data_IF_080749939450
#
_entry.id   IF_080749939450
#
_cell.length_a   1.000
_cell.length_b   1.000
_cell.length_c   1.000
_cell.angle_alpha   90.00
_cell.angle_beta   90.00
_cell.angle_gamma   90.00
#
_symmetry.space_group_name_H-M   'P 1'
#
loop_
_entity.id
_entity.type
_entity.pdbx_description
1 polymer ?
#
# COMPACT_ATOMS: atom_id res chain seq x y z
N UNK A 1 -16.93 -25.40 11.88
CA UNK A 1 -17.24 -24.63 13.34
C UNK A 1 -16.39 -23.45 13.14
N UNK A 2 -17.12 -22.24 13.67
CA UNK A 2 -16.71 -21.41 14.40
C UNK A 2 -16.41 -21.30 15.35
N UNK A 3 -14.83 -20.85 15.39
CA UNK A 3 -13.28 -20.85 16.42
C UNK A 3 -14.20 -20.40 17.62
N UNK A 4 -14.25 -20.44 18.83
CA UNK A 4 -14.69 -19.94 20.51
C UNK A 4 -14.32 -18.59 20.52
N UNK A 5 -15.39 -17.61 20.97
CA UNK A 5 -14.73 -16.12 21.29
C UNK A 5 -13.47 -15.79 21.82
N UNK A 6 -12.92 -17.17 22.59
CA UNK A 6 -11.93 -17.04 23.08
C UNK A 6 -10.50 -17.36 22.09
N UNK A 7 -11.03 -18.40 21.47
CA UNK A 7 -9.98 -18.62 20.62
C UNK A 7 -9.85 -17.22 18.98
N UNK A 8 -10.48 -16.67 18.70
CA UNK A 8 -10.73 -15.57 18.31
C UNK A 8 -10.15 -14.66 18.98
N UNK A 9 -10.64 -13.91 20.21
CA UNK A 9 -9.44 -13.31 20.86
C UNK A 9 -8.23 -13.58 21.22
N UNK A 10 -7.41 -14.71 21.13
CA UNK A 10 -6.08 -15.10 21.36
C UNK A 10 -5.22 -14.92 19.85
N UNK A 11 -6.24 -15.10 18.61
CA UNK A 11 -5.63 -15.13 17.39
C UNK A 11 -5.49 -13.77 17.11
N UNK A 12 -6.36 -12.97 17.46
CA UNK A 12 -6.61 -10.96 17.01
C UNK A 12 -5.35 -10.59 18.19
N UNK A 13 -4.89 -11.11 19.23
CA UNK A 13 -3.73 -10.85 20.04
C UNK A 13 -2.45 -11.43 19.50
N UNK A 14 -2.11 -12.41 18.92
CA UNK A 14 -0.73 -13.19 18.61
C UNK A 14 -0.76 -12.08 17.54
N UNK A 15 -1.50 -11.71 16.57
CA UNK A 15 -0.97 -11.50 15.59
C UNK A 15 -0.52 -9.94 15.88
N UNK A 16 -0.87 -9.40 16.90
CA UNK A 16 0.27 -8.31 17.37
C UNK A 16 1.70 -8.36 17.11
N UNK A 17 1.84 -9.99 17.86
CA UNK A 17 3.56 -10.14 18.45
C UNK A 17 4.28 -9.80 17.15
N UNK A 18 4.17 -9.43 15.76
CA UNK A 18 5.33 -8.98 14.95
C UNK A 18 5.17 -7.17 15.30
N UNK A 19 4.57 -6.59 14.99
CA UNK A 19 4.73 -5.47 15.56
C UNK A 19 5.23 -4.81 17.07
N UNK A 20 5.00 -5.87 17.63
CA UNK A 20 5.44 -5.27 19.33
C UNK A 20 7.35 -5.63 18.96
N UNK A 21 7.20 -6.85 18.63
CA UNK A 21 8.69 -7.08 18.36
C UNK A 21 9.37 -6.61 17.85
N UNK A 22 9.22 -5.60 16.12
CA UNK A 22 9.49 -4.04 15.77
C UNK A 22 9.67 -3.25 16.71
N UNK A 23 8.46 -2.90 17.62
CA UNK A 23 8.85 -1.60 18.57
C UNK A 23 9.85 -1.92 19.37
N UNK A 24 9.97 -2.94 19.85
CA UNK A 24 11.02 -3.58 20.82
C UNK A 24 12.47 -3.64 20.24
N UNK A 25 12.46 -3.85 18.88
CA UNK A 25 13.73 -3.84 18.14
C UNK A 25 14.29 -2.40 17.96
N UNK A 26 13.49 -1.63 17.92
CA UNK A 26 13.20 0.12 17.40
C UNK A 26 13.66 0.69 18.74
N UNK A 27 12.79 0.76 19.76
CA UNK A 27 13.11 0.83 21.18
C UNK A 27 14.54 0.78 21.81
N UNK A 28 15.01 -0.52 21.95
CA UNK A 28 16.56 -0.91 21.97
C UNK A 28 16.94 -0.30 20.87
N UNK A 29 17.51 0.28 19.70
CA UNK A 29 18.04 0.58 18.93
C UNK A 29 18.53 2.19 19.01
N UNK A 30 17.25 2.70 19.62
CA UNK A 30 17.12 4.09 20.42
C UNK A 30 18.06 4.22 21.54
N UNK A 31 18.01 3.48 22.31
CA UNK A 31 18.63 3.26 23.30
C UNK A 31 20.04 3.06 23.35
N UNK A 32 20.33 2.16 22.18
CA UNK A 32 21.91 1.76 22.23
C UNK A 32 22.71 2.86 21.31
N UNK A 33 21.86 3.44 20.64
CA UNK A 33 22.27 4.27 19.28
C UNK A 33 22.80 6.00 20.45
N UNK A 34 21.48 6.73 20.75
CA UNK A 34 21.50 7.67 21.82
C UNK A 34 22.13 7.49 23.03
N UNK A 35 22.20 6.90 23.73
CA UNK A 35 22.99 6.48 24.90
C UNK A 35 24.20 6.02 24.89
N UNK A 36 24.31 4.52 24.47
CA UNK A 36 25.79 3.69 24.70
C UNK A 36 26.61 4.44 23.46
N UNK A 37 26.15 5.07 22.64
CA UNK A 37 26.90 5.33 21.38
C UNK A 37 27.21 7.43 21.47
N UNK A 38 26.04 7.98 21.42
CA UNK A 38 26.23 9.58 21.98
C UNK A 38 26.54 9.77 22.56
N UNK A 39 26.01 9.28 23.96
CA UNK A 39 26.33 9.85 24.93
C UNK A 39 27.52 9.73 26.07
N UNK A 40 27.55 8.04 25.86
CA UNK A 40 29.18 7.24 26.72
C UNK A 40 30.41 7.09 25.34
N UNK A 41 30.11 6.83 24.07
CA UNK A 41 31.24 6.76 23.19
C UNK A 41 31.65 7.71 22.43
N UNK A 42 31.12 9.13 22.16
CA UNK A 42 31.56 9.89 21.35
C UNK A 42 31.59 11.08 21.97
N UNK A 43 32.88 11.50 22.24
CA UNK A 43 33.93 12.62 23.16
C UNK A 43 33.66 13.79 22.59
N UNK A 44 33.46 14.14 21.29
CA UNK A 44 33.15 14.92 19.94
C UNK A 44 32.18 16.13 20.22
N UNK A 45 31.41 16.87 21.00
CA UNK A 45 29.83 17.22 20.83
C UNK A 45 29.43 17.77 19.65
N UNK A 46 29.93 18.38 18.44
CA UNK A 46 29.75 18.57 17.70
C UNK A 46 29.29 17.48 16.32
N UNK A 47 30.24 16.09 16.48
CA UNK A 47 29.91 14.96 15.74
C UNK A 47 28.92 14.36 16.35
N UNK A 48 28.16 14.04 18.26
CA UNK A 48 27.47 13.69 18.96
C UNK A 48 26.24 14.52 18.39
N UNK A 49 26.10 15.82 18.45
CA UNK A 49 25.08 16.94 18.08
C UNK A 49 24.56 16.49 16.81
N UNK A 50 25.62 16.31 16.06
CA UNK A 50 25.00 16.15 14.21
C UNK A 50 24.65 15.10 14.44
N UNK A 51 24.99 13.39 14.87
CA UNK A 51 24.64 12.32 14.83
C UNK A 51 23.24 12.29 15.51
N UNK A 52 23.02 12.94 16.60
CA UNK A 52 21.68 12.77 17.37
C UNK A 52 20.46 13.58 16.37
N UNK A 53 21.16 14.34 16.02
CA UNK A 53 19.94 15.58 14.83
C UNK A 53 19.76 14.78 13.81
N UNK A 54 20.41 14.29 13.10
CA UNK A 54 20.29 13.19 11.73
C UNK A 54 19.19 12.53 12.26
N UNK A 55 19.88 11.22 13.41
CA UNK A 55 18.85 10.22 13.43
C UNK A 55 17.73 10.29 14.15
N UNK A 56 17.14 11.55 14.88
CA UNK A 56 15.97 11.62 15.45
C UNK A 56 14.92 12.24 14.25
N UNK A 57 15.63 12.64 12.94
CA UNK A 57 14.80 13.02 12.13
C UNK A 57 14.74 11.86 10.93
N UNK A 58 15.50 11.00 11.16
CA UNK A 58 15.32 9.54 10.33
C UNK A 58 14.14 8.67 11.07
N UNK A 59 14.26 8.91 11.99
CA UNK A 59 13.62 7.67 13.11
C UNK A 59 11.94 8.17 12.94
N UNK A 60 12.04 9.64 13.47
CA UNK A 60 10.85 10.23 13.42
C UNK A 60 9.80 10.30 12.13
N UNK A 61 10.69 10.01 10.94
CA UNK A 61 10.25 9.96 9.66
C UNK A 61 9.42 8.19 9.71
N UNK A 62 10.74 6.95 9.73
CA UNK A 62 10.51 6.06 10.15
C UNK A 62 9.32 5.64 11.45
N UNK A 63 9.13 6.24 12.09
CA UNK A 63 7.83 6.26 13.12
C UNK A 63 6.92 6.48 12.26
N UNK A 64 6.47 7.58 12.17
CA UNK A 64 5.58 8.32 11.14
C UNK A 64 4.69 7.32 10.44
N UNK A 65 6.06 7.06 9.39
CA UNK A 65 5.59 6.08 8.58
C UNK A 65 5.01 4.78 8.40
N UNK A 66 5.79 4.33 9.50
CA UNK A 66 5.17 2.63 10.15
C UNK A 66 3.64 2.69 10.67
N UNK A 67 3.77 4.12 11.64
CA UNK A 67 2.25 3.80 12.35
C UNK A 67 1.15 4.08 11.53
N UNK A 68 1.23 5.15 10.50
CA UNK A 68 0.29 5.50 9.48
C UNK A 68 -0.09 4.15 8.46
N UNK A 69 1.23 3.41 8.39
CA UNK A 69 0.60 1.76 7.50
C UNK A 69 -0.30 1.15 8.51
N UNK A 70 0.15 0.75 10.02
CA UNK A 70 -0.32 0.15 10.63
C UNK A 70 -2.28 0.95 10.93
N UNK A 71 -2.26 1.83 11.06
CA UNK A 71 -3.16 2.62 11.63
C UNK A 71 -4.48 3.32 10.41
N UNK A 72 -3.63 2.83 9.37
CA UNK A 72 -4.80 3.26 8.70
C UNK A 72 -5.82 2.30 7.75
N UNK A 73 -7.17 2.44 8.21
CA UNK A 73 -7.97 1.25 8.00
C UNK A 73 -7.81 0.55 6.22
N UNK A 74 -7.46 -0.25 5.87
CA UNK A 74 -7.66 -1.09 4.70
C UNK A 74 -9.11 -0.30 4.25
N UNK A 75 -9.06 0.08 2.70
CA UNK A 75 -10.54 0.42 2.30
C UNK A 75 -10.96 -0.44 1.57
N UNK A 76 -12.66 -0.43 1.53
CA UNK A 76 -13.63 -1.58 0.87
C UNK A 76 -14.41 -1.23 0.22
N UNK A 77 -14.99 -2.05 -0.62
CA UNK A 77 -15.83 -1.63 -1.59
C UNK A 77 -17.07 -1.02 -1.17
N UNK A 78 -17.56 0.14 -1.81
CA UNK A 78 -19.06 0.54 -1.25
C UNK A 78 -19.93 -0.10 -1.58
N UNK A 79 -21.29 0.71 -0.74
CA UNK A 79 -22.40 -0.29 -0.79
C UNK A 79 -22.92 -0.50 -2.77
N UNK A 80 -22.65 0.50 -3.60
CA UNK A 80 -22.94 0.42 -4.72
C UNK A 80 -22.55 -0.82 -5.53
N UNK A 81 -21.04 -1.49 -5.24
CA UNK A 81 -20.92 -3.03 -5.36
C UNK A 81 -21.67 -4.34 -5.19
N UNK A 82 -22.45 -3.66 -4.47
CA UNK A 82 -23.44 -4.78 -3.32
C UNK A 82 -24.34 -5.29 -4.52
N UNK A 83 -24.82 -6.13 -4.10
CA UNK A 83 -26.05 -7.06 -4.85
C UNK A 83 -27.51 -6.01 -4.33
N UNK A 84 -28.25 -5.66 -4.94
CA UNK A 84 -29.60 -5.07 -4.95
C UNK A 84 -29.97 -6.36 -4.29
N UNK A 85 -31.55 -5.62 -3.28
CA UNK A 85 -32.22 -6.83 -2.68
C UNK A 85 -32.37 -7.49 -3.19
N UNK A 86 -33.20 -7.03 -4.55
CA UNK A 86 -34.26 -7.87 -5.02
C UNK A 86 -32.85 -9.01 -5.96
N UNK A 87 -31.85 -8.82 -6.31
CA UNK A 87 -30.96 -9.61 -7.26
C UNK A 87 -30.63 -10.30 -6.15
N UNK A 88 -30.15 -10.00 -5.44
CA UNK A 88 -29.54 -10.70 -3.72
C UNK A 88 -30.26 -12.25 -3.82
N UNK A 89 -31.87 -11.90 -3.05
CA UNK A 89 -32.83 -13.16 -2.83
C UNK A 89 -32.36 -13.62 -4.53
N UNK A 90 -32.31 -13.54 -5.39
CA UNK A 90 -33.01 -14.64 -6.33
C UNK A 90 -31.34 -15.38 -6.76
N UNK A 91 -30.16 -14.15 -6.16
CA UNK A 91 -29.00 -15.40 -6.48
C UNK A 91 -29.10 -16.33 -5.37
N UNK A 92 -29.32 -15.83 -4.00
CA UNK A 92 -29.78 -17.14 -2.66
C UNK A 92 -30.30 -17.91 -2.88
N UNK A 93 -30.91 -17.73 -3.76
CA UNK A 93 -32.59 -19.33 -3.96
C UNK A 93 -31.88 -19.90 -4.98
N UNK A 94 -30.76 -19.34 -6.39
CA UNK A 94 -30.63 -20.16 -7.67
C UNK A 94 -29.57 -20.88 -7.33
N UNK A 95 -29.79 -22.47 -7.37
CA UNK A 95 -28.77 -23.38 -6.86
C UNK A 95 -27.16 -23.32 -8.32
N UNK A 96 -27.94 -22.87 -9.93
CA UNK A 96 -27.24 -23.42 -10.80
C UNK A 96 -26.09 -22.85 -10.95
N UNK A 97 -25.25 -22.29 -11.16
CA UNK A 97 -23.94 -21.52 -11.28
C UNK A 97 -23.75 -20.72 -12.58
N UNK A 98 -24.30 -21.66 -13.30
CA UNK A 98 -24.70 -20.45 -14.71
C UNK A 98 -25.43 -19.23 -14.74
N UNK A 99 -26.58 -19.70 -13.91
CA UNK A 99 -27.78 -19.06 -13.61
C UNK A 99 -27.33 -17.61 -12.56
N UNK A 100 -26.55 -18.26 -11.63
CA UNK A 100 -25.97 -16.95 -10.73
C UNK A 100 -24.89 -15.81 -11.49
N UNK A 101 -24.20 -16.39 -12.09
CA UNK A 101 -23.62 -15.81 -13.10
C UNK A 101 -23.90 -14.87 -14.15
N UNK A 102 -25.14 -15.29 -14.22
CA UNK A 102 -26.51 -14.47 -15.50
C UNK A 102 -26.45 -12.84 -14.52
N UNK A 103 -27.06 -13.03 -13.00
CA UNK A 103 -27.82 -12.87 -12.37
C UNK A 103 -26.29 -11.21 -12.00
N UNK A 104 -25.18 -12.02 -11.68
CA UNK A 104 -24.37 -11.24 -11.40
C UNK A 104 -23.80 -10.37 -12.36
N UNK A 105 -23.71 -10.62 -13.65
CA UNK A 105 -23.34 -9.95 -15.20
C UNK A 105 -24.39 -9.09 -15.47
N UNK A 106 -25.46 -9.07 -14.66
CA UNK A 106 -27.02 -8.65 -14.99
C UNK A 106 -26.10 -6.70 -13.80
N UNK A 107 -26.06 -6.98 -12.88
CA UNK A 107 -25.46 -6.09 -12.28
C UNK A 107 -24.31 -5.44 -12.50
N UNK A 108 -23.50 -6.25 -12.68
CA UNK A 108 -22.22 -5.71 -13.31
C UNK A 108 -22.02 -4.63 -14.27
N UNK A 109 -22.62 -5.13 -14.92
CA UNK A 109 -23.22 -4.14 -16.46
C UNK A 109 -23.06 -2.44 -15.70
N UNK A 110 -23.59 -2.10 -14.66
CA UNK A 110 -23.87 -1.08 -14.10
C UNK A 110 -22.82 -0.59 -13.57
N UNK A 111 -21.44 -1.01 -13.34
CA UNK A 111 -20.69 -0.98 -12.40
C UNK A 111 -19.01 -1.08 -13.23
N UNK A 112 -18.36 -0.17 -12.74
CA UNK A 112 -16.74 0.09 -13.52
C UNK A 112 -15.77 -1.36 -13.54
N UNK A 113 -16.45 -2.55 -13.98
CA UNK A 113 -15.70 -3.36 -13.70
C UNK A 113 -15.41 -3.73 -14.98
N UNK A 114 -13.93 -3.84 -14.93
CA UNK A 114 -13.78 -4.60 -16.39
C UNK A 114 -12.55 -5.55 -16.60
N UNK A 115 -12.20 -6.42 -15.30
CA UNK A 115 -11.75 -7.59 -14.87
C UNK A 115 -12.63 -9.29 -14.86
N UNK A 116 -12.26 -9.83 -15.11
CA UNK A 116 -13.43 -11.15 -14.65
C UNK A 116 -12.29 -12.04 -13.59
N UNK A 117 -12.51 -13.68 -13.65
CA UNK A 117 -11.88 -14.60 -13.46
C UNK A 117 -11.13 -15.31 -14.70
N UNK A 118 -10.54 -16.03 -14.61
CA UNK A 118 -9.49 -16.98 -15.37
C UNK A 118 -10.71 -17.52 -16.49
N UNK A 119 -11.69 -17.85 -16.37
CA UNK A 119 -13.16 -18.76 -16.74
C UNK A 119 -14.12 -17.46 -17.40
N UNK A 120 -13.53 -16.36 -16.82
CA UNK A 120 -14.81 -15.04 -17.63
C UNK A 120 -15.47 -14.86 -17.09
N UNK A 121 -15.93 -15.61 -15.72
CA UNK A 121 -16.59 -15.27 -14.87
C UNK A 121 -16.52 -13.84 -14.22
N UNK A 122 -17.80 -13.19 -13.13
CA UNK A 122 -18.05 -11.95 -12.32
C UNK A 122 -16.91 -12.36 -11.14
N UNK A 123 -16.02 -11.35 -10.94
CA UNK A 123 -15.52 -11.63 -9.83
C UNK A 123 -16.54 -11.23 -8.55
N UNK A 124 -16.90 -12.18 -8.07
CA UNK A 124 -17.65 -12.09 -6.86
C UNK A 124 -17.00 -12.63 -5.11
N UNK A 125 -17.67 -12.15 -4.30
CA UNK A 125 -16.88 -12.52 -2.81
C UNK A 125 -18.17 -13.17 -2.31
N UNK A 126 -18.61 -14.27 -1.80
CA UNK A 126 -19.39 -14.98 -1.07
C UNK A 126 -19.29 -14.19 0.47
N UNK A 127 -18.21 -14.43 1.03
CA UNK A 127 -18.38 -13.99 1.95
C UNK A 127 -18.54 -12.41 2.70
N UNK A 128 -18.08 -11.41 1.62
CA UNK A 128 -18.92 -9.95 1.91
C UNK A 128 -20.05 -9.75 0.94
N UNK A 129 -20.47 -10.66 0.43
CA UNK A 129 -21.97 -10.42 -0.76
C UNK A 129 -21.61 -9.03 -1.64
N UNK A 130 -20.26 -9.37 -2.42
CA UNK A 130 -19.90 -8.05 -3.34
C UNK A 130 -19.52 -8.54 -4.63
N UNK A 131 -19.73 -7.82 -5.52
CA UNK A 131 -18.96 -7.89 -6.67
C UNK A 131 -17.48 -6.79 -6.36
N UNK A 132 -16.44 -7.82 -6.72
CA UNK A 132 -15.36 -6.99 -6.34
C UNK A 132 -15.27 -6.13 -7.50
N UNK A 133 -15.01 -4.57 -6.97
CA UNK A 133 -14.30 -3.94 -7.85
C UNK A 133 -12.93 -4.28 -8.12
N UNK A 134 -12.37 -3.89 -9.34
CA UNK A 134 -11.34 -4.13 -9.64
C UNK A 134 -10.28 -4.03 -8.97
N UNK A 135 -9.11 -4.90 -9.04
CA UNK A 135 -7.98 -5.09 -8.19
C UNK A 135 -8.22 -5.26 -6.33
N UNK A 136 -9.53 -5.68 -6.48
CA UNK A 136 -9.98 -5.71 -4.85
C UNK A 136 -10.16 -7.15 -4.92
N UNK A 137 -9.49 -7.66 -3.72
CA UNK A 137 -9.34 -8.76 -2.98
C UNK A 137 -9.56 -9.36 -1.73
N UNK A 138 -10.50 -10.30 -1.08
CA UNK A 138 -10.98 -10.82 -0.18
C UNK A 138 -9.46 -11.23 0.76
N UNK A 139 -9.28 -10.61 2.10
CA UNK A 139 -8.05 -10.86 2.84
C UNK A 139 -9.20 -11.54 3.93
N UNK A 140 -8.90 -13.19 4.35
CA UNK A 140 -9.49 -13.58 5.14
C UNK A 140 -9.17 -13.63 7.01
N UNK A 141 -7.62 -13.19 6.60
CA UNK A 141 -7.30 -12.53 7.76
C UNK A 141 -7.97 -10.78 8.33
N UNK A 142 -7.85 -10.22 7.63
CA UNK A 142 -8.76 -8.85 7.98
C UNK A 142 -10.44 -9.06 7.89
N UNK A 143 -10.76 -10.23 7.09
CA UNK A 143 -12.12 -10.43 6.58
C UNK A 143 -13.23 -9.71 6.28
N UNK A 144 -12.41 -9.04 5.12
CA UNK A 144 -12.97 -8.14 4.10
C UNK A 144 -12.07 -8.07 3.03
N UNK A 145 -12.93 -7.56 2.13
CA UNK A 145 -12.57 -7.24 0.59
C UNK A 145 -11.66 -5.63 1.15
N UNK A 146 -10.84 -5.78 0.39
CA UNK A 146 -9.68 -4.72 0.21
C UNK A 146 -9.71 -4.15 -1.07
N UNK A 147 -9.46 -3.22 -1.11
CA UNK A 147 -9.50 -1.56 -2.44
C UNK A 147 -7.89 -2.45 -2.67
N UNK A 148 -7.93 -2.51 -4.45
CA UNK A 148 -6.21 -2.50 -4.79
C UNK A 148 -5.42 -3.14 -3.83
N UNK A 149 -5.80 -4.20 -3.10
CA UNK A 149 -5.17 -5.22 -2.18
C UNK A 149 -3.98 -6.12 -2.63
N UNK A 150 -2.88 -5.39 -2.17
CA UNK A 150 -1.55 -5.78 -2.07
C UNK A 150 -0.66 -6.84 -1.93
N UNK A 151 -0.98 -7.10 0.05
CA UNK A 151 -0.91 -7.96 0.71
C UNK A 151 -1.35 -7.68 1.66
N UNK A 152 -1.60 -9.09 2.59
CA UNK A 152 -1.42 -8.46 4.42
C UNK A 152 -0.02 -8.60 5.05
N UNK A 153 0.47 -7.64 5.26
CA UNK A 153 1.09 -7.54 6.13
C UNK A 153 1.36 -7.49 7.96
N UNK A 154 1.79 -9.10 8.37
CA UNK A 154 1.88 -9.41 9.81
C UNK A 154 3.19 -8.37 10.42
N UNK A 155 3.74 -7.71 9.86
CA UNK A 155 4.83 -6.73 10.68
C UNK A 155 3.97 -5.47 11.07
N UNK A 156 2.87 -5.06 10.32
CA UNK A 156 2.60 -3.90 10.35
C UNK A 156 0.83 -4.36 11.35
N UNK A 157 0.88 -5.65 11.45
CA UNK A 157 -1.11 -5.99 11.61
C UNK A 157 -1.78 -5.96 10.63
N UNK A 158 -1.57 -5.58 9.47
CA UNK A 158 -2.54 -5.12 8.61
C UNK A 158 -2.33 -5.06 7.04
N UNK A 159 -3.52 -5.02 6.33
CA UNK A 159 -3.32 -5.25 4.79
C UNK A 159 -2.89 -3.79 3.66
N UNK A 160 -1.83 -4.13 3.49
CA UNK A 160 -1.69 -3.32 2.52
C UNK A 160 -2.21 -2.93 0.71
N UNK A 161 -3.29 -2.02 0.81
CA UNK A 161 -3.65 -1.96 -0.37
C UNK A 161 -3.90 -0.15 -0.56
N UNK A 162 -4.86 0.01 -1.58
CA UNK A 162 -5.15 1.49 -1.78
C UNK A 162 -4.85 2.78 -0.23
N UNK A 163 -5.92 2.24 0.12
CA UNK A 163 -5.19 3.37 1.65
C UNK A 163 -3.98 4.10 2.18
N UNK A 164 -3.64 2.87 1.77
CA UNK A 164 -2.03 2.68 3.03
C UNK A 164 -0.94 2.19 1.75
N UNK A 165 -0.97 1.73 0.73
CA UNK A 165 0.33 1.76 -0.11
C UNK A 165 1.44 2.59 -0.05
N UNK A 166 0.84 4.02 -0.15
CA UNK A 166 2.14 4.76 -0.31
C UNK A 166 2.36 5.07 0.85
N UNK A 167 2.02 4.49 2.28
CA UNK A 167 2.69 4.80 3.58
C UNK A 167 3.56 3.52 3.77
N UNK A 168 3.25 2.82 3.37
CA UNK A 168 3.68 1.20 3.12
C UNK A 168 5.23 1.51 2.30
N UNK A 169 5.49 2.28 1.31
CA UNK A 169 6.81 2.28 0.41
C UNK A 169 6.81 2.82 1.23
N UNK A 170 6.63 4.28 1.89
CA UNK A 170 7.43 5.59 2.71
C UNK A 170 7.75 4.51 3.87
N UNK A 171 7.10 3.87 4.58
CA UNK A 171 7.98 2.93 5.88
C UNK A 171 9.03 2.14 5.48
N UNK A 172 9.03 1.39 4.21
CA UNK A 172 10.46 0.87 3.86
C UNK A 172 11.29 1.56 3.24
N UNK A 173 11.23 3.02 2.53
CA UNK A 173 12.29 4.15 2.27
C UNK A 173 12.91 3.87 3.57
N UNK A 174 12.03 4.88 5.12
CA UNK A 174 12.77 5.73 5.88
C UNK A 174 13.50 4.42 7.00
N UNK A 175 12.75 2.77 6.92
CA UNK A 175 13.37 2.48 7.10
C UNK A 175 14.85 1.99 6.76
N UNK A 176 14.78 1.60 5.18
CA UNK A 176 16.15 1.75 4.66
C UNK A 176 17.03 2.39 5.02
N UNK A 177 16.89 4.08 5.41
CA UNK A 177 17.33 5.25 5.62
C UNK A 177 18.06 5.24 7.12
N UNK A 178 17.28 4.74 7.86
CA UNK A 178 17.63 4.71 9.19
C UNK A 178 18.64 3.57 9.61
N UNK A 179 18.68 2.46 9.00
CA UNK A 179 19.55 1.84 8.88
C UNK A 179 20.82 2.10 8.21
N UNK A 180 21.06 2.69 7.33
CA UNK A 180 21.96 3.33 6.56
C UNK A 180 22.76 4.30 7.55
N UNK A 181 21.83 4.74 8.15
CA UNK A 181 21.91 6.18 9.36
C UNK A 181 23.03 5.65 10.52
N UNK A 182 22.21 4.10 10.84
CA UNK A 182 22.66 3.87 11.74
C UNK A 182 24.54 3.09 11.62
N UNK A 183 24.04 2.12 10.09
CA UNK A 183 26.02 1.77 9.68
C UNK A 183 26.60 2.29 9.43
N UNK A 184 26.02 3.84 8.81
CA UNK A 184 27.40 4.42 8.12
C UNK A 184 28.08 5.58 9.56
N UNK A 185 27.34 5.66 10.69
CA UNK A 185 27.74 6.32 11.57
C UNK A 185 28.32 5.51 12.96
N UNK A 186 27.71 4.33 12.77
CA UNK A 186 28.39 3.12 14.20
C UNK A 186 29.63 2.91 13.46
N UNK A 187 29.87 2.70 11.74
CA UNK A 187 30.88 1.24 11.22
C UNK A 187 32.27 2.08 11.60
N UNK A 188 32.92 3.08 12.47
CA UNK A 188 33.80 3.56 12.61
C UNK A 188 33.86 3.32 14.33
N UNK A 189 33.08 3.40 15.10
CA UNK A 189 32.98 2.93 16.37
C UNK A 189 33.45 1.38 16.39
N UNK A 190 32.72 0.59 15.53
CA UNK A 190 32.87 -0.88 15.75
C UNK A 190 34.14 -1.03 15.04
N UNK A 191 34.44 -0.63 14.54
CA UNK A 191 36.40 -0.81 13.81
C UNK A 191 37.26 -0.12 15.49
N UNK A 192 37.11 0.82 15.92
CA UNK A 192 37.95 1.17 17.31
C UNK A 192 37.76 0.63 18.27
N UNK A 193 36.51 -0.26 18.36
CA UNK A 193 36.05 -1.20 19.30
C UNK A 193 37.01 -2.78 18.91
N UNK A 194 37.03 -2.83 17.65
CA UNK A 194 37.44 -4.16 17.12
C UNK A 194 39.27 -4.13 17.29
N UNK A 195 39.26 -2.78 16.83
CA UNK A 195 41.02 -2.50 16.68
C UNK A 195 41.32 -2.26 18.51
N UNK A 196 40.68 -2.49 19.37
CA UNK A 196 41.07 -2.06 20.72
C UNK A 196 41.22 -0.57 21.33
N UNK A 197 40.87 0.42 20.65
CA UNK A 197 41.07 1.57 20.67
C UNK A 197 39.76 2.46 21.95
N UNK A 198 38.84 1.90 22.17
CA UNK A 198 37.97 1.83 22.45
C UNK A 198 37.86 0.88 23.71
N UNK A 199 37.41 1.25 25.15
CA UNK A 199 37.70 0.42 25.97
C UNK A 199 36.53 -0.80 25.86
N UNK A 200 36.75 -1.76 26.84
CA UNK A 200 35.88 -2.99 26.56
C UNK A 200 35.08 -2.67 27.94
N UNK A 201 33.68 -2.68 27.67
CA UNK A 201 32.66 -2.02 28.64
C UNK A 201 31.13 -2.55 27.75
N UNK A 202 30.15 -1.98 28.44
CA UNK A 202 29.10 -2.44 28.08
C UNK A 202 28.24 -1.96 26.99
N UNK A 203 29.05 -1.08 26.43
CA UNK A 203 28.95 0.12 25.25
C UNK A 203 29.03 -0.90 23.90
N UNK A 204 30.52 -1.16 24.32
CA UNK A 204 30.91 -2.58 22.85
C UNK A 204 29.60 -3.39 22.55
N UNK A 205 28.97 -4.36 23.37
CA UNK A 205 28.14 -5.06 23.27
C UNK A 205 26.50 -4.48 22.07
N UNK A 206 26.24 -3.60 23.10
CA UNK A 206 24.84 -2.53 22.31
C UNK A 206 25.48 -2.44 20.66
N UNK A 207 26.56 -1.71 20.82
CA UNK A 207 27.29 -0.85 19.44
C UNK A 207 27.62 -2.12 18.27
N UNK A 208 28.52 -3.00 19.27
CA UNK A 208 28.21 -4.43 17.98
C UNK A 208 27.19 -4.85 17.60
N UNK A 209 26.22 -5.06 18.12
CA UNK A 209 24.74 -5.60 18.13
C UNK A 209 24.39 -4.81 17.00
N UNK A 210 24.16 -3.28 17.78
CA UNK A 210 23.16 -2.67 16.46
C UNK A 210 23.54 -2.68 14.98
N UNK A 211 25.25 -2.96 15.03
CA UNK A 211 25.79 -2.66 13.51
C UNK A 211 24.91 -3.76 13.12
N UNK A 212 25.20 -5.07 13.33
CA UNK A 212 25.26 -6.34 12.70
C UNK A 212 23.22 -6.18 12.71
N UNK A 213 22.73 -6.10 13.04
CA UNK A 213 20.63 -5.65 13.41
C UNK A 213 20.65 -4.88 12.19
N UNK A 214 20.90 -3.72 12.04
CA UNK A 214 20.63 -2.82 11.20
C UNK A 214 21.02 -3.25 10.01
N UNK A 215 22.28 -3.78 10.23
CA UNK A 215 22.65 -4.01 8.79
C UNK A 215 22.07 -5.38 8.12
N UNK A 216 21.79 -6.42 8.59
CA UNK A 216 20.56 -7.20 8.54
C UNK A 216 19.42 -6.67 8.11
N UNK A 217 18.76 -5.71 8.80
CA UNK A 217 17.74 -5.70 8.58
C UNK A 217 17.80 -4.39 7.27
N UNK A 218 18.63 -3.93 6.96
CA UNK A 218 18.99 -2.85 5.72
C UNK A 218 18.99 -3.77 4.20
N UNK A 219 19.64 -5.15 4.68
CA UNK A 219 19.56 -6.00 2.93
C UNK A 219 18.12 -6.58 2.89
N UNK A 220 17.57 -7.05 3.98
CA UNK A 220 16.34 -7.54 3.62
C UNK A 220 15.44 -6.36 3.41
N UNK A 221 15.33 -5.09 3.86
CA UNK A 221 14.08 -4.25 3.82
C UNK A 221 14.58 -3.61 2.35
N UNK A 222 15.87 -3.40 1.65
CA UNK A 222 16.13 -2.59 0.71
C UNK A 222 15.74 -3.67 -0.11
N UNK A 223 15.87 -4.71 -0.66
CA UNK A 223 15.43 -5.79 -1.75
C UNK A 223 13.94 -5.48 -1.28
N UNK A 224 13.10 -5.93 -0.43
CA UNK A 224 11.77 -5.67 -0.34
C UNK A 224 11.79 -4.01 -1.29
N UNK A 225 12.36 -3.18 -0.51
CA UNK A 225 11.96 -1.67 -0.89
C UNK A 225 11.99 -1.48 -3.05
N UNK A 226 13.03 -2.65 -3.38
CA UNK A 226 13.25 -2.29 -4.66
C UNK A 226 12.10 -2.60 -5.48
N UNK A 227 11.96 -4.14 -5.00
CA UNK A 227 10.42 -4.90 -5.81
C UNK A 227 9.07 -3.89 -5.93
N UNK A 228 9.25 -3.10 -4.43
CA UNK A 228 7.96 -2.35 -4.35
C UNK A 228 8.41 -1.20 -5.05
N UNK A 229 8.96 -0.45 -5.30
CA UNK A 229 9.43 0.45 -6.26
C UNK A 229 8.90 0.14 -7.73
N UNK A 230 9.54 -0.92 -8.24
CA UNK A 230 9.53 -1.70 -9.65
C UNK A 230 7.53 -2.18 -9.98
N UNK A 231 7.42 -2.19 -8.57
CA UNK A 231 5.68 -2.97 -8.38
C UNK A 231 5.08 -1.46 -9.09
N UNK A 232 5.35 -0.43 -8.15
CA UNK A 232 4.99 1.50 -8.57
C UNK A 232 5.17 1.63 -10.13
N UNK A 233 6.09 1.15 -10.56
CA UNK A 233 6.50 1.80 -11.69
C UNK A 233 5.69 1.20 -12.91
N UNK A 234 5.16 -0.14 -12.82
CA UNK A 234 4.54 -1.12 -13.55
C UNK A 234 3.12 -0.81 -13.04
N UNK A 235 2.65 -0.15 -11.95
CA UNK A 235 1.50 -0.04 -11.77
C UNK A 235 0.52 -1.30 -11.46
N UNK A 236 1.78 -2.07 -10.56
CA UNK A 236 0.99 -3.77 -10.51
C UNK A 236 0.64 -3.75 -8.91
N UNK A 237 -0.15 -4.78 -8.52
CA UNK A 237 -0.03 -5.39 -6.98
C UNK A 237 1.03 -5.77 -6.96
N UNK A 238 1.31 -6.65 -5.57
CA UNK A 238 2.23 -7.85 -5.67
C UNK A 238 1.23 -9.45 -6.43
N UNK A 239 -0.44 -9.34 -5.72
CA UNK A 239 -1.08 -10.64 -6.76
C UNK A 239 -1.09 -10.23 -8.00
N UNK A 240 -1.36 -8.60 -8.20
CA UNK A 240 -0.72 -9.05 -9.94
C UNK A 240 0.27 -9.23 -10.98
N UNK A 241 1.44 -8.93 -10.01
CA UNK A 241 2.73 -9.31 -10.29
C UNK A 241 2.88 -10.91 -10.62
N UNK A 242 2.16 -11.73 -9.50
CA UNK A 242 2.00 -13.22 -9.58
C UNK A 242 0.98 -13.43 -10.44
N UNK A 243 -0.25 -13.26 -10.61
CA UNK A 243 -0.91 -13.59 -11.77
C UNK A 243 -1.75 -12.19 -12.13
N UNK A 244 -1.83 -12.07 -13.21
CA UNK A 244 -2.19 -11.09 -14.24
C UNK A 244 -3.50 -11.39 -14.27
N UNK A 245 -4.29 -10.09 -14.28
CA UNK A 245 -5.69 -9.42 -14.22
C UNK A 245 -6.31 -10.21 -15.72
N UNK A 246 -7.38 -10.56 -15.56
CA UNK A 246 -7.88 -10.89 -16.76
C UNK A 246 -8.73 -10.21 -17.32
N UNK A 247 -8.57 -9.60 -18.28
CA UNK A 247 -9.46 -8.59 -19.26
C UNK A 247 -10.61 -9.09 -19.99
N UNK A 248 -11.32 -8.36 -20.76
CA UNK A 248 -11.88 -8.98 -21.81
C UNK A 248 -11.34 -9.41 -22.73
N UNK A 249 -10.06 -8.67 -23.59
CA UNK A 249 -9.45 -9.62 -24.25
C UNK A 249 -8.25 -10.42 -23.84
N UNK A 250 -8.52 -11.17 -22.86
CA UNK A 250 -7.30 -12.04 -22.05
C UNK A 250 -6.60 -11.08 -20.33
N UNK A 251 -5.48 -12.33 -20.44
CA UNK A 251 -4.77 -11.70 -19.48
C UNK A 251 -3.33 -10.73 -19.96
N UNK A 252 -3.38 -9.58 -18.81
CA UNK A 252 -2.61 -8.46 -19.10
C UNK A 252 -2.31 -7.93 -18.51
N UNK A 253 -0.89 -8.24 -17.65
CA UNK A 253 -0.43 -7.73 -16.72
C UNK A 253 0.23 -6.34 -16.85
N UNK A 254 -0.35 -5.74 -17.91
CA UNK A 254 0.41 -4.56 -18.45
C UNK A 254 -1.12 -3.39 -18.35
N UNK A 255 -1.93 -4.05 -18.21
CA UNK A 255 -3.74 -3.54 -17.99
C UNK A 255 -3.97 -1.98 -17.68
N UNK A 256 -3.26 -1.91 -16.65
CA UNK A 256 -3.65 -1.13 -15.34
C UNK A 256 -2.52 0.16 -15.66
N UNK A 257 -1.49 -0.42 -16.56
CA UNK A 257 0.33 0.44 -16.55
C UNK A 257 -0.57 1.66 -17.74
N UNK A 258 -0.31 3.06 -17.12
CA UNK A 258 -0.18 4.57 -17.76
C UNK A 258 1.17 5.23 -18.02
N UNK A 259 2.11 4.10 -18.14
CA UNK A 259 3.73 5.17 -18.33
C UNK A 259 4.29 5.21 -16.84
N UNK A 260 5.50 5.02 -16.74
CA UNK A 260 6.41 4.92 -15.52
C UNK A 260 5.48 6.54 -14.64
N UNK A 261 5.66 7.76 -15.43
CA UNK A 261 5.23 8.77 -14.45
C UNK A 261 4.47 8.93 -13.88
N UNK A 262 3.26 8.62 -14.70
CA UNK A 262 1.26 8.22 -14.19
C UNK A 262 1.41 7.42 -13.42
N UNK A 263 2.23 6.34 -13.04
CA UNK A 263 2.00 4.74 -12.46
C UNK A 263 2.46 5.56 -10.92
N UNK A 264 3.82 6.48 -10.92
CA UNK A 264 4.34 6.68 -9.43
C UNK A 264 3.13 7.54 -9.10
N UNK A 265 2.60 8.75 -10.12
CA UNK A 265 1.68 9.92 -9.65
C UNK A 265 0.21 9.18 -8.93
N UNK A 266 -0.09 7.83 -9.70
CA UNK A 266 -1.22 7.05 -9.31
C UNK A 266 -0.90 7.05 -7.52
N UNK A 267 0.12 6.63 -7.10
CA UNK A 267 0.39 6.33 -5.91
C UNK A 267 1.33 7.47 -4.92
N UNK A 268 1.93 8.47 -5.09
CA UNK A 268 2.22 9.70 -4.49
C UNK A 268 1.75 10.80 -4.79
N UNK A 269 0.65 10.76 -5.62
CA UNK A 269 -0.14 12.16 -6.11
C UNK A 269 1.11 13.11 -6.83
N UNK A 270 -0.12 14.60 -7.79
CA UNK A 270 0.74 15.39 -8.16
C UNK A 270 1.84 16.24 -7.81
N UNK A 271 1.07 16.35 -6.63
CA UNK A 271 1.82 17.42 -5.76
C UNK A 271 3.17 16.62 -4.91
N UNK A 272 4.45 17.32 -5.70
CA UNK A 272 5.54 16.50 -5.59
C UNK A 272 5.78 16.77 -4.06
N UNK A 273 5.86 17.98 -3.05
CA UNK A 273 5.69 18.28 -1.84
C UNK A 273 5.04 17.11 -0.67
N UNK A 274 4.34 16.48 -1.01
CA UNK A 274 3.46 15.10 -0.76
C UNK A 274 4.30 13.92 -0.68
N UNK A 275 5.29 13.73 -1.70
CA UNK A 275 5.52 12.86 -1.78
C UNK A 275 6.47 11.86 -0.65
N UNK A 276 7.51 12.68 0.10
CA UNK A 276 8.11 12.21 1.05
C UNK A 276 7.21 12.24 2.18
N UNK A 277 5.96 12.92 2.46
CA UNK A 277 4.91 12.61 3.74
C UNK A 277 4.10 11.60 3.87
N UNK A 278 4.52 10.60 5.22
CA UNK A 278 2.73 9.78 5.18
C UNK A 278 1.74 10.89 5.59
N UNK A 279 1.32 11.43 4.32
CA UNK A 279 -0.28 11.82 3.92
C UNK A 279 -0.87 11.29 3.18
N UNK A 280 -1.74 11.00 2.89
CA UNK A 280 -2.56 10.48 1.91
C UNK A 280 -2.76 11.30 0.50
N UNK A 281 -1.93 11.01 -0.59
CA UNK A 281 -2.32 11.90 -1.83
C UNK A 281 -2.00 10.41 -3.15
N UNK A 282 -2.77 9.33 -2.80
CA UNK A 282 -2.94 8.10 -3.66
C UNK A 282 -4.02 8.74 -4.97
N UNK A 283 -3.91 8.95 -6.26
CA UNK A 283 -5.04 8.64 -7.14
C UNK A 283 -6.30 8.19 -7.29
N UNK A 284 -7.37 8.30 -7.45
CA UNK A 284 -8.66 7.73 -7.73
C UNK A 284 -8.85 7.22 -6.45
N UNK A 285 -10.12 6.65 -6.68
CA UNK A 285 -11.65 6.40 -5.67
C UNK A 285 -10.60 4.72 -4.86
N UNK A 286 -10.14 4.10 -5.70
CA UNK A 286 -9.57 3.10 -5.09
C UNK A 286 -10.95 1.64 -5.91
N UNK A 287 -11.81 1.98 -6.08
CA UNK A 287 -12.96 1.34 -6.91
C UNK A 287 -12.87 1.21 -8.20
N UNK A 288 -12.61 1.85 -8.92
CA UNK A 288 -12.13 1.91 -10.85
C UNK A 288 -10.63 3.00 -10.89
N UNK A 289 -10.01 2.06 -11.72
CA UNK A 289 -8.39 2.22 -12.36
C UNK A 289 -8.61 2.99 -14.17
N UNK A 290 -7.82 3.47 -14.24
CA UNK A 290 -7.80 4.10 -15.64
C UNK A 290 -6.96 2.90 -16.33
N UNK A 291 -7.11 2.39 -17.38
CA UNK A 291 -6.96 0.74 -18.30
C UNK A 291 -6.44 1.55 -19.38
N UNK A 292 -5.09 0.36 -20.16
CA UNK A 292 -4.72 0.74 -20.89
C UNK A 292 -5.34 0.58 -22.50
N UNK A 293 -6.05 -0.24 -22.31
CA UNK A 293 -6.97 -0.70 -23.55
C UNK A 293 -8.35 -0.17 -22.90
N UNK A 294 -8.59 1.45 -23.53
CA UNK A 294 -10.18 1.52 -24.01
C UNK A 294 -10.06 0.48 -25.06
N UNK A 295 -11.06 -0.04 -24.64
CA UNK A 295 -11.75 -0.63 -25.40
C UNK A 295 -13.45 -0.84 -24.98
N UNK A 296 -13.89 0.12 -24.46
CA UNK A 296 -14.96 0.32 -24.19
C UNK A 296 -16.00 -0.48 -25.05
N UNK A 297 -16.59 -1.54 -24.34
CA UNK A 297 -18.21 -2.15 -25.52
C UNK A 297 -18.87 -1.27 -25.42
N UNK A 298 -19.38 -1.30 -26.75
CA UNK A 298 -20.05 -0.20 -26.98
C UNK A 298 -21.23 0.14 -26.09
N UNK A 299 -22.25 -0.77 -25.64
CA UNK A 299 -23.20 -0.88 -24.60
C UNK A 299 -22.69 0.05 -23.25
N UNK A 300 -21.58 -0.13 -22.83
CA UNK A 300 -21.25 0.67 -21.56
C UNK A 300 -20.41 1.79 -21.53
N UNK A 301 -20.26 2.25 -22.56
CA UNK A 301 -19.54 3.88 -23.21
C UNK A 301 -20.32 5.02 -23.52
N UNK A 302 -21.81 4.49 -23.28
CA UNK A 302 -23.06 5.43 -22.73
C UNK A 302 -23.19 5.27 -21.67
N UNK A 303 -22.71 4.86 -20.73
CA UNK A 303 -23.22 5.13 -19.27
C UNK A 303 -21.87 5.39 -18.55
N UNK A 304 -20.70 5.38 -19.11
CA UNK A 304 -19.31 6.65 -18.40
C UNK A 304 -19.53 7.79 -18.87
N UNK A 305 -19.81 7.59 -20.25
CA UNK A 305 -20.12 9.43 -20.83
C UNK A 305 -21.15 10.13 -19.98
N UNK A 306 -22.25 9.40 -19.62
CA UNK A 306 -22.82 10.02 -19.20
C UNK A 306 -22.96 10.25 -17.30
N UNK A 307 -21.71 9.44 -16.93
CA UNK A 307 -21.42 9.73 -15.51
C UNK A 307 -20.29 10.66 -15.34
N UNK A 308 -19.46 10.91 -16.78
CA UNK A 308 -18.12 11.96 -16.80
C UNK A 308 -18.90 13.12 -16.69
N UNK A 309 -20.36 13.23 -18.35
CA UNK A 309 -20.64 14.71 -17.81
C UNK A 309 -21.41 15.08 -17.15
N UNK A 310 -21.89 14.08 -16.12
CA UNK A 310 -22.11 14.55 -14.77
C UNK A 310 -20.81 15.51 -13.86
N UNK A 311 -20.34 14.71 -13.98
CA UNK A 311 -19.17 14.92 -12.46
C UNK A 311 -18.51 16.38 -13.08
N UNK A 312 -18.13 16.54 -14.83
CA UNK A 312 -17.63 17.86 -15.31
C UNK A 312 -18.57 18.72 -15.25
N UNK A 313 -20.05 18.63 -15.16
CA UNK A 313 -21.10 19.52 -14.94
C UNK A 313 -21.17 20.16 -13.44
N UNK A 314 -20.98 19.28 -12.41
CA UNK A 314 -20.94 19.32 -11.56
C UNK A 314 -19.75 19.93 -10.24
N UNK A 315 -18.76 19.63 -11.60
CA UNK A 315 -17.07 21.22 -11.20
C UNK A 315 -17.76 22.13 -11.99
N UNK A 316 -18.01 22.23 -12.80
CA UNK A 316 -18.62 23.75 -13.25
C UNK A 316 -19.47 24.64 -12.64
N UNK A 317 -20.80 24.04 -11.52
CA UNK A 317 -21.25 24.63 -11.24
C UNK A 317 -20.26 25.10 -9.77
N UNK A 318 -19.42 24.56 -9.14
CA UNK A 318 -18.80 24.54 -7.94
C UNK A 318 -17.55 25.87 -8.06
N UNK A 319 -17.00 25.60 -9.35
CA UNK A 319 -16.29 26.61 -9.30
C UNK A 319 -16.11 28.40 -10.38
N UNK A 320 -17.24 28.20 -10.24
CA UNK A 320 -18.05 29.86 -10.95
C UNK A 320 -17.27 30.20 -12.12
N UNK A 321 -17.86 29.12 -13.42
CA UNK A 321 -17.70 29.69 -14.56
C UNK A 321 -16.72 30.72 -14.74
N UNK A 322 -15.46 30.26 -15.44
CA UNK A 322 -14.72 30.98 -17.11
C UNK A 322 -14.78 30.34 -18.30
N UNK A 323 -15.73 30.24 -19.01
CA UNK A 323 -15.18 29.71 -20.77
C UNK A 323 -13.99 30.07 -20.81
N UNK A 324 -13.30 28.97 -21.73
CA UNK A 324 -12.19 28.48 -22.19
C UNK A 324 -12.45 28.10 -23.50
N UNK A 325 -12.92 28.96 -24.55
CA UNK A 325 -13.01 28.22 -25.79
C UNK A 325 -11.73 27.79 -26.49
N UNK A 326 -12.07 26.00 -26.99
CA UNK A 326 -11.27 25.72 -27.49
C UNK A 326 -11.30 25.19 -29.09
N UNK A 327 -10.90 26.55 -29.53
CA UNK A 327 -10.87 26.36 -31.42
C UNK A 327 -10.43 25.58 -31.85
N UNK A 328 -11.09 24.39 -32.69
CA UNK A 328 -10.29 23.17 -33.30
C UNK A 328 -10.32 23.45 -34.75
N UNK A 329 -8.55 24.07 -35.15
CA UNK A 329 -8.48 23.96 -36.35
C UNK A 329 -7.84 22.83 -37.08
N UNK A 330 -8.57 22.46 -37.98
CA UNK A 330 -8.25 21.33 -39.01
C UNK A 330 -7.44 21.79 -40.08
N UNK A 331 -6.35 21.26 -39.96
CA UNK A 331 -5.44 21.06 -40.68
C UNK A 331 -5.14 19.73 -41.49
N UNK A 332 -5.29 19.67 -43.17
CA UNK A 332 -4.95 18.50 -44.13
C UNK A 332 -3.63 18.16 -44.38
#
# INVERSE_FOLDING_TARGET
>A
MAPSHALRCCKRALNWVPVLFINLVVGWSYYAYVVELCVYTIPNNAERISYLVIFHIFLAMFIWAYWKTIWSKPANPSEAFSLPRAEKELYEREERAEAQQEILKKVARNLPVYTRTAGGAIRYCDFCQVIKPDRCHHCSTCEMCVLKMDHHCPWVNNCVGFSNYKYFVLFLSYASLYCVVICATVIQYFIKFWTKQLPDNHAKFHILFLFFVAALFFISIVSLLGYHLWLVGKNRTTIEAFRAPFFTNGPDKNGFSLGFSRNVAEVFGDQAKYWFFPVFSSQGDGHSFVTRLVQIDPEQANSVLQQNDIFCAHRFLLDGGQTVSVTIENEQ
#
